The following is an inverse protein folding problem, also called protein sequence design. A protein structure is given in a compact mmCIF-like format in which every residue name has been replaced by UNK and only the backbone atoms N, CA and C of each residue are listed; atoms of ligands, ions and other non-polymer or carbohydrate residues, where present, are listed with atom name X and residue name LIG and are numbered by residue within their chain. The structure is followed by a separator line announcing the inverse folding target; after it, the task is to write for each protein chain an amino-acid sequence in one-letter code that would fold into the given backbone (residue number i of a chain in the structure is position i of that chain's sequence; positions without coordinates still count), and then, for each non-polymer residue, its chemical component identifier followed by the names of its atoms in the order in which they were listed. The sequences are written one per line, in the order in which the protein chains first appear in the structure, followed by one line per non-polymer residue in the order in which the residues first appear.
data_IF_363529560732
#
_entry.id   IF_363529560732
#
_cell.length_a   1.000
_cell.length_b   1.000
_cell.length_c   1.000
_cell.angle_alpha   90.00
_cell.angle_beta   90.00
_cell.angle_gamma   90.00
#
_symmetry.space_group_name_H-M   'P 1'
#
loop_
_entity.id
_entity.type
_entity.pdbx_description
1 polymer ?
#
# COMPACT_ATOMS: atom_id res chain seq x y z
N UNK A 1 14.12 35.65 21.60
CA UNK A 1 14.42 35.42 20.04
C UNK A 1 13.53 34.86 19.49
N UNK A 2 12.20 35.10 19.48
CA UNK A 2 11.52 34.71 18.57
C UNK A 2 11.53 34.27 17.06
N UNK A 3 12.16 32.84 16.68
CA UNK A 3 12.30 32.88 15.49
C UNK A 3 11.22 32.85 14.86
N UNK A 4 11.10 33.33 13.65
CA UNK A 4 9.80 33.42 12.69
C UNK A 4 9.52 32.40 12.24
N UNK A 5 8.66 31.48 12.30
CA UNK A 5 8.01 30.78 11.76
C UNK A 5 8.60 30.14 10.26
N UNK A 6 9.29 28.81 9.64
CA UNK A 6 9.11 28.71 8.62
C UNK A 6 8.12 28.59 7.86
N UNK A 7 7.53 29.06 6.83
CA UNK A 7 6.04 29.15 5.98
C UNK A 7 6.42 27.51 5.50
N UNK A 8 5.94 26.62 5.94
CA UNK A 8 5.38 25.18 5.26
C UNK A 8 4.96 25.61 3.83
N UNK A 9 6.05 24.77 3.09
CA UNK A 9 5.70 24.45 1.49
C UNK A 9 4.47 23.92 1.30
N UNK A 10 3.99 23.39 0.04
CA UNK A 10 3.07 23.03 -0.58
C UNK A 10 2.71 21.81 -0.12
N UNK A 11 3.76 21.01 -0.52
CA UNK A 11 4.00 19.80 -1.30
C UNK A 11 4.53 19.01 0.75
N UNK A 12 4.88 20.12 1.39
CA UNK A 12 4.98 19.41 2.63
C UNK A 12 3.60 19.55 3.07
N UNK A 13 3.07 20.23 3.19
CA UNK A 13 1.81 20.51 3.43
C UNK A 13 0.54 19.23 3.33
N UNK A 14 0.82 19.16 2.17
CA UNK A 14 -0.26 17.79 1.20
C UNK A 14 0.27 16.57 0.95
N UNK A 15 1.71 16.62 1.30
CA UNK A 15 2.25 15.15 1.27
C UNK A 15 1.26 13.98 1.98
N UNK A 16 0.86 14.03 2.57
CA UNK A 16 -0.43 13.12 3.46
C UNK A 16 -1.17 12.60 2.79
N UNK A 17 -1.65 13.19 1.45
CA UNK A 17 -2.66 12.89 0.71
C UNK A 17 -2.47 11.79 -0.01
N UNK A 18 -1.06 11.64 -0.42
CA UNK A 18 -0.49 10.23 -0.98
C UNK A 18 -1.13 8.96 -0.55
N UNK A 19 -0.54 8.74 0.85
CA UNK A 19 -0.57 8.16 1.45
C UNK A 19 -2.03 7.56 1.90
N UNK A 20 -3.15 8.71 2.34
CA UNK A 20 -4.24 8.77 2.30
C UNK A 20 -5.14 8.11 0.96
N UNK A 21 -4.55 8.20 0.19
CA UNK A 21 -5.47 7.88 -1.53
C UNK A 21 -4.34 6.56 -1.58
N UNK A 22 -3.69 5.81 -0.83
CA UNK A 22 -3.01 4.66 -1.25
C UNK A 22 -4.12 3.67 -0.18
N UNK A 23 -4.11 4.09 0.99
CA UNK A 23 -4.89 3.84 1.84
C UNK A 23 -6.64 3.41 1.15
N UNK A 24 -6.81 4.73 1.04
CA UNK A 24 -8.37 4.34 0.24
C UNK A 24 -8.66 3.51 -1.00
N UNK A 25 -7.32 3.49 -1.56
CA UNK A 25 -7.46 2.50 -2.98
C UNK A 25 -7.36 1.14 -2.48
N UNK A 26 -6.61 1.05 -0.97
CA UNK A 26 -6.42 -0.47 -0.65
C UNK A 26 -8.03 -0.92 -0.21
N UNK A 27 -8.44 0.02 0.80
CA UNK A 27 -9.95 -0.17 1.54
C UNK A 27 -10.85 -0.69 0.07
N UNK A 28 -11.22 0.01 -0.86
CA UNK A 28 -12.21 0.13 -2.04
C UNK A 28 -11.82 -1.24 -2.82
N UNK A 29 -10.38 -1.65 -2.67
CA UNK A 29 -9.97 -3.06 -3.16
C UNK A 29 -10.30 -4.16 -2.42
N UNK A 30 -10.16 -4.19 -1.05
CA UNK A 30 -10.71 -5.25 -0.65
C UNK A 30 -12.11 -6.02 -0.17
N UNK A 31 -13.54 -5.50 -0.81
CA UNK A 31 -14.47 -6.09 -1.12
C UNK A 31 -14.14 -7.03 -2.14
N UNK A 32 -13.29 -7.45 -2.82
CA UNK A 32 -13.43 -8.29 -3.90
C UNK A 32 -12.41 -9.14 -3.35
N UNK A 33 -11.39 -9.56 -2.27
CA UNK A 33 -11.16 -10.29 -1.47
C UNK A 33 -12.43 -10.45 -0.02
N UNK A 34 -12.94 -10.10 -0.20
CA UNK A 34 -14.15 -10.09 1.29
C UNK A 34 -14.90 -11.41 0.36
N UNK A 35 -15.38 -11.07 -0.59
CA UNK A 35 -16.20 -11.91 -1.58
C UNK A 35 -15.79 -13.13 -2.02
N UNK A 36 -14.40 -13.59 -1.71
CA UNK A 36 -14.03 -14.49 -1.88
C UNK A 36 -13.03 -14.74 -3.33
N UNK A 37 -13.23 -13.55 -3.99
CA UNK A 37 -12.49 -13.23 -5.04
C UNK A 37 -11.21 -12.73 -5.29
N UNK A 38 -10.00 -13.71 -5.46
CA UNK A 38 -8.29 -13.12 -5.16
C UNK A 38 -8.50 -12.07 -6.27
N UNK A 39 -7.77 -11.01 -6.02
CA UNK A 39 -7.67 -9.88 -6.57
C UNK A 39 -6.77 -10.65 -8.00
N UNK A 40 -6.33 -10.27 -8.91
CA UNK A 40 -5.64 -10.81 -9.82
C UNK A 40 -4.37 -11.88 -8.94
N UNK A 41 -5.74 -13.35 -9.61
CA UNK A 41 -5.36 -14.52 -9.52
C UNK A 41 -4.06 -15.11 -10.30
N UNK A 42 -2.80 -15.29 -9.92
CA UNK A 42 -1.70 -15.79 -10.80
C UNK A 42 -2.09 -16.74 -11.48
N UNK A 43 -2.24 -16.49 -12.79
CA UNK A 43 -2.40 -18.15 -13.40
C UNK A 43 -2.12 -18.92 -13.74
N UNK A 44 -3.29 -19.92 -12.90
CA UNK A 44 -2.10 -21.40 -12.43
C UNK A 44 -1.86 -21.85 -13.81
N UNK A 45 -1.72 -21.95 -15.24
CA UNK A 45 -1.32 -22.16 -16.15
C UNK A 45 -0.01 -22.21 -16.67
N UNK A 46 1.19 -21.31 -15.84
CA UNK A 46 2.24 -20.82 -15.63
C UNK A 46 2.85 -21.88 -15.02
N UNK A 47 2.09 -22.38 -13.89
CA UNK A 47 2.77 -23.10 -12.64
C UNK A 47 2.43 -24.84 -12.75
N UNK A 48 0.89 -24.98 -13.39
CA UNK A 48 0.47 -26.43 -13.28
C UNK A 48 0.42 -26.86 -14.94
N UNK A 49 0.43 -26.19 -15.40
CA UNK A 49 -0.09 -26.25 -17.30
C UNK A 49 -1.57 -26.65 -17.09
N UNK A 50 -2.50 -26.38 -16.04
CA UNK A 50 -3.92 -26.67 -16.16
C UNK A 50 -4.36 -25.17 -15.75
N UNK A 51 -5.94 -25.05 -17.13
CA UNK A 51 -6.67 -23.96 -16.19
C UNK A 51 -7.50 -23.99 -15.03
N UNK A 52 -7.47 -23.05 -14.30
CA UNK A 52 -8.29 -22.90 -13.09
C UNK A 52 -9.26 -23.85 -12.99
N UNK A 53 -10.28 -23.77 -13.82
CA UNK A 53 -11.47 -25.00 -14.50
C UNK A 53 -11.04 -26.45 -14.45
N UNK A 54 -10.08 -26.65 -15.13
CA UNK A 54 -9.26 -27.97 -14.81
C UNK A 54 -9.06 -28.85 -13.77
N UNK A 55 -8.64 -27.55 -13.34
CA UNK A 55 -8.15 -27.77 -11.54
C UNK A 55 -9.14 -28.08 -10.92
N UNK A 56 -10.05 -27.50 -10.70
CA UNK A 56 -11.43 -27.42 -10.27
C UNK A 56 -12.20 -28.71 -10.15
N UNK A 57 -12.03 -29.19 -11.60
CA UNK A 57 -12.53 -30.47 -11.81
C UNK A 57 -11.89 -31.85 -11.24
N UNK A 58 -10.58 -31.52 -11.33
CA UNK A 58 -9.92 -32.45 -10.61
C UNK A 58 -9.55 -32.50 -9.26
N UNK A 59 -9.84 -31.64 -8.52
CA UNK A 59 -10.13 -31.38 -6.86
C UNK A 59 -11.27 -30.64 -6.80
N UNK A 60 -11.80 -31.24 -5.93
CA UNK A 60 -13.52 -30.80 -5.50
C UNK A 60 -12.76 -30.42 -4.46
N UNK A 61 -13.72 -29.20 -4.34
CA UNK A 61 -13.27 -28.27 -2.94
C UNK A 61 -12.24 -27.22 -3.52
N UNK A 62 -11.74 -27.15 -3.87
CA UNK A 62 -10.48 -26.31 -4.22
C UNK A 62 -10.80 -25.00 -4.51
N UNK A 63 -11.87 -24.65 -5.21
CA UNK A 63 -12.53 -23.27 -5.11
C UNK A 63 -12.79 -22.62 -3.87
N UNK A 64 -13.48 -23.21 -3.24
CA UNK A 64 -13.51 -22.85 -1.68
C UNK A 64 -12.41 -22.97 -1.03
N UNK A 65 -11.38 -23.31 -0.88
CA UNK A 65 -10.01 -23.00 -0.37
C UNK A 65 -9.55 -21.76 -0.75
N UNK A 66 -9.36 -22.03 -2.15
CA UNK A 66 -9.11 -20.59 -3.09
C UNK A 66 -10.04 -19.11 -2.38
N UNK A 67 -11.13 -19.52 -2.39
CA UNK A 67 -12.19 -18.21 -1.60
C UNK A 67 -11.63 -18.11 -0.37
N UNK A 68 -11.49 -18.93 0.52
CA UNK A 68 -11.04 -18.94 1.67
C UNK A 68 -9.70 -17.71 2.12
N UNK A 69 -8.78 -18.28 1.11
CA UNK A 69 -7.91 -17.36 1.11
C UNK A 69 -7.63 -15.72 0.63
N UNK A 70 -8.58 -15.86 -0.21
CA UNK A 70 -8.88 -14.85 -1.30
C UNK A 70 -9.82 -13.86 0.31
N UNK A 71 -10.73 -14.41 0.83
CA UNK A 71 -11.43 -13.56 2.21
C UNK A 71 -10.73 -13.56 3.09
N UNK A 72 -9.69 -14.31 3.47
CA UNK A 72 -8.43 -13.73 4.71
C UNK A 72 -7.58 -12.38 4.01
N UNK A 73 -7.42 -12.63 2.93
CA UNK A 73 -6.32 -11.06 1.87
C UNK A 73 -7.61 -9.73 2.03
N UNK A 74 -8.48 -10.39 1.92
CA UNK A 74 -9.53 -9.58 1.78
C UNK A 74 -9.79 -8.32 3.31
N UNK A 75 -9.54 -9.15 4.30
CA UNK A 75 -9.64 -8.64 5.57
C UNK A 75 -8.31 -7.99 5.93
N UNK A 76 -7.01 -8.50 5.52
CA UNK A 76 -5.80 -7.62 5.83
C UNK A 76 -5.86 -6.48 5.11
N UNK A 77 -5.86 -6.57 3.80
CA UNK A 77 -6.13 -4.92 2.96
C UNK A 77 -7.46 -4.80 3.66
N UNK A 78 -8.51 -4.63 3.89
CA UNK A 78 -8.76 -3.37 4.90
C UNK A 78 -8.52 -2.97 5.82
N UNK A 79 -7.65 -3.78 7.02
CA UNK A 79 -7.01 -3.08 7.84
C UNK A 79 -5.66 -2.32 7.77
N UNK A 80 -5.36 -3.27 6.89
CA UNK A 80 -3.71 -2.04 5.87
C UNK A 80 -4.72 -0.62 6.01
N UNK A 81 -5.37 -0.74 4.92
CA UNK A 81 -6.20 0.29 4.05
C UNK A 81 -6.38 1.28 5.19
N UNK A 82 -7.34 0.78 6.12
CA UNK A 82 -7.69 1.99 7.51
C UNK A 82 -6.63 2.43 8.47
N UNK A 83 -5.67 1.65 8.83
CA UNK A 83 -4.42 1.62 9.08
C UNK A 83 -3.50 3.03 8.33
N UNK A 84 -3.32 2.87 7.34
CA UNK A 84 -2.95 3.77 6.50
C UNK A 84 -3.16 4.79 6.26
N UNK A 85 -4.61 5.11 5.98
CA UNK A 85 -5.62 6.52 6.25
C UNK A 85 -5.34 6.90 7.08
N UNK A 86 -5.75 6.20 8.67
CA UNK A 86 -5.78 6.44 10.29
C UNK A 86 -3.70 7.51 10.06
N UNK A 87 -3.25 6.81 9.96
CA UNK A 87 -1.49 7.20 10.14
C UNK A 87 -1.61 8.48 9.20
N UNK A 88 -1.82 8.92 7.60
CA UNK A 88 -1.49 9.20 7.05
C UNK A 88 -2.21 10.97 7.42
N UNK A 89 -3.92 10.73 8.04
CA UNK A 89 -4.79 11.89 8.13
C UNK A 89 -4.66 12.43 9.46
N UNK A 90 -3.73 12.11 10.49
CA UNK A 90 -3.80 12.59 12.09
C UNK A 90 -2.21 12.91 11.90
N UNK A 91 -1.20 11.81 12.18
CA UNK A 91 -0.16 12.01 12.75
C UNK A 91 1.15 11.94 11.68
N UNK A 92 0.83 11.60 10.59
CA UNK A 92 1.35 12.16 9.22
C UNK A 92 1.34 13.57 8.88
N UNK A 93 -0.02 14.22 8.74
CA UNK A 93 -0.27 15.05 8.55
C UNK A 93 -0.03 16.27 9.52
N UNK A 94 0.23 15.76 10.37
CA UNK A 94 0.71 16.88 12.01
C UNK A 94 2.60 16.94 12.02
N UNK A 95 3.08 15.62 11.04
CA UNK A 95 4.35 16.03 11.39
C UNK A 95 5.16 15.22 12.28
N UNK A 96 4.40 13.96 12.74
CA UNK A 96 5.08 13.48 13.99
C UNK A 96 5.84 12.34 13.62
N UNK A 97 7.56 11.93 13.56
CA UNK A 97 8.65 11.61 13.30
C UNK A 97 8.36 10.19 12.95
N UNK A 98 7.79 9.89 14.15
CA UNK A 98 7.31 7.60 14.23
C UNK A 98 6.46 7.79 13.19
N UNK A 99 5.19 8.62 12.54
CA UNK A 99 4.64 8.32 11.95
C UNK A 99 4.97 8.09 9.58
N UNK A 100 6.37 9.12 9.66
CA UNK A 100 6.91 9.03 8.89
C UNK A 100 7.63 7.56 8.80
N UNK A 101 7.96 7.03 9.94
CA UNK A 101 9.19 5.35 10.26
C UNK A 101 8.15 4.57 9.91
N UNK A 102 6.71 4.46 10.14
CA UNK A 102 5.47 3.54 10.00
C UNK A 102 5.42 4.12 8.63
N UNK A 103 5.03 5.08 8.33
CA UNK A 103 4.83 5.35 6.98
C UNK A 103 5.97 3.75 5.53
N UNK A 104 6.98 3.90 5.44
CA UNK A 104 8.05 3.08 5.62
C UNK A 104 7.36 1.50 4.86
N UNK A 105 6.77 1.19 5.99
CA UNK A 105 6.22 0.08 5.69
C UNK A 105 5.38 0.03 4.21
N UNK A 106 4.69 0.50 3.53
CA UNK A 106 3.75 1.47 2.15
C UNK A 106 4.86 0.42 0.88
N UNK A 107 5.55 1.47 1.17
CA UNK A 107 6.63 1.23 -0.15
C UNK A 107 8.16 -0.05 0.23
N UNK A 108 7.59 -0.45 1.08
CA UNK A 108 8.18 -2.01 1.62
C UNK A 108 7.96 -3.43 0.92
N UNK A 109 5.84 -2.78 1.54
CA UNK A 109 5.24 -3.98 1.22
C UNK A 109 4.92 -3.93 -0.66
N UNK A 110 5.33 -2.42 -1.68
CA UNK A 110 5.02 -2.89 -2.71
C UNK A 110 6.55 -3.49 -3.37
N UNK A 111 7.28 -3.11 -3.11
CA UNK A 111 9.02 -3.87 -3.28
C UNK A 111 8.53 -5.07 -3.34
N UNK A 112 8.44 -6.00 -2.16
CA UNK A 112 7.96 -7.37 -1.86
C UNK A 112 7.15 -7.60 -2.88
N UNK A 113 6.01 -7.14 -3.05
CA UNK A 113 4.76 -7.39 -4.12
C UNK A 113 5.48 -7.40 -5.84
N UNK A 114 6.30 -6.20 -5.91
CA UNK A 114 7.06 -6.34 -7.34
C UNK A 114 8.39 -7.64 -7.59
N UNK A 115 8.24 -7.93 -6.65
CA UNK A 115 9.38 -8.90 -6.70
C UNK A 115 8.72 -10.32 -6.61
N UNK A 116 7.58 -10.53 -6.09
CA UNK A 116 6.90 -11.69 -5.87
C UNK A 116 6.14 -11.61 -7.30
N UNK A 117 5.63 -10.63 -7.67
CA UNK A 117 4.62 -10.68 -9.32
C UNK A 117 5.57 -11.40 -10.06
N UNK A 118 6.76 -11.41 -10.53
CA UNK A 118 7.22 -11.83 -11.43
C UNK A 118 7.45 -10.83 -12.84
N UNK A 119 6.90 -9.86 -12.97
CA UNK A 119 6.41 -9.34 -13.95
C UNK A 119 5.53 -9.40 -14.32
N UNK A 120 4.14 -9.57 -13.73
CA UNK A 120 3.07 -9.63 -13.83
C UNK A 120 2.40 -8.55 -14.65
N UNK A 121 0.81 -8.55 -15.02
CA UNK A 121 0.35 -7.58 -15.76
C UNK A 121 0.49 -6.30 -14.86
N UNK A 122 0.23 -6.07 -13.94
CA UNK A 122 0.44 -4.59 -12.82
C UNK A 122 2.04 -4.31 -12.39
N UNK A 123 2.78 -4.97 -12.99
CA UNK A 123 3.83 -4.32 -12.08
C UNK A 123 4.61 -3.15 -12.48
N UNK A 124 4.12 -2.69 -13.82
CA UNK A 124 3.73 -1.36 -14.43
C UNK A 124 3.59 -0.21 -13.24
N UNK A 125 1.90 -0.29 -12.43
CA UNK A 125 1.46 0.09 -11.82
C UNK A 125 2.16 0.14 -10.58
N UNK A 126 2.22 -0.54 -10.24
CA UNK A 126 2.99 -1.28 -8.74
C UNK A 126 4.55 0.23 -8.73
N UNK A 127 5.09 -0.42 -10.03
CA UNK A 127 6.15 0.97 -9.81
C UNK A 127 5.49 2.52 -9.65
N UNK A 128 4.57 3.01 -10.41
CA UNK A 128 4.23 4.57 -10.22
C UNK A 128 4.16 4.21 -8.88
N UNK A 129 3.18 3.46 -8.47
CA UNK A 129 2.82 3.97 -7.08
C UNK A 129 3.73 3.62 -6.31
N UNK A 130 4.78 3.10 -6.07
CA UNK A 130 5.98 3.44 -5.36
C UNK A 130 6.54 4.83 -5.66
N UNK A 131 6.59 5.01 -7.09
CA UNK A 131 7.48 6.41 -7.08
C UNK A 131 6.80 7.55 -6.45
N UNK A 132 4.96 7.43 -6.31
CA UNK A 132 4.55 8.50 -5.84
C UNK A 132 4.42 8.29 -4.15
N UNK A 133 4.62 7.18 -3.54
CA UNK A 133 4.70 7.11 -1.85
C UNK A 133 5.93 7.10 -2.01
N UNK A 134 7.37 7.06 -2.08
CA UNK A 134 8.27 7.73 -2.47
C UNK A 134 9.01 9.44 -2.08
N UNK A 135 8.17 9.66 -3.39
CA UNK A 135 7.85 11.08 -3.43
C UNK A 135 6.87 11.83 -2.32
N UNK A 136 6.23 11.01 -1.72
CA UNK A 136 5.40 11.54 -0.24
C UNK A 136 6.31 11.49 0.55
N UNK A 137 7.28 10.31 0.78
CA UNK A 137 7.79 10.16 1.74
C UNK A 137 9.09 10.90 1.93
N UNK A 138 9.76 11.65 0.74
CA UNK A 138 11.25 12.33 0.44
C UNK A 138 10.73 14.04 0.77
N UNK A 139 9.59 14.25 -0.03
CA UNK A 139 9.30 15.30 0.18
C UNK A 139 9.20 16.35 1.31
N UNK A 140 8.46 15.63 2.05
CA UNK A 140 8.47 16.64 3.53
C UNK A 140 8.95 16.40 4.04
N UNK A 141 10.82 15.45 3.81
CA UNK A 141 11.33 15.20 4.57
C UNK A 141 11.72 16.28 6.21
N UNK A 142 11.57 17.69 5.37
CA UNK A 142 11.95 18.24 6.36
C UNK A 142 11.06 19.23 7.12
N UNK A 143 9.85 18.54 7.17
CA UNK A 143 8.47 19.06 8.21
C UNK A 143 8.63 17.83 9.35
N UNK A 144 9.53 16.44 9.19
CA UNK A 144 9.46 15.63 10.49
C UNK A 144 10.64 15.73 10.93
N UNK A 145 11.76 16.66 10.03
CA UNK A 145 13.09 16.24 10.29
C UNK A 145 13.67 18.17 10.18
N UNK A 146 13.49 19.04 10.72
CA UNK A 146 13.73 20.24 10.89
C UNK A 146 15.32 20.17 11.03
N UNK A 147 15.99 21.07 10.58
CA UNK A 147 16.99 21.48 10.34
C UNK A 147 17.37 22.53 12.11
N UNK A 148 17.92 21.99 13.03
CA UNK A 148 18.19 22.60 14.24
C UNK A 148 19.58 23.93 13.74
N UNK A 149 18.88 25.06 13.73
CA UNK A 149 19.72 26.30 13.64
C UNK A 149 21.39 25.91 14.49
N UNK A 150 22.24 25.98 14.22
CA UNK A 150 23.33 26.59 15.08
C UNK A 150 23.26 27.62 15.94
N UNK A 151 23.42 27.25 17.34
CA UNK A 151 23.74 28.31 18.22
C UNK A 151 25.09 29.36 17.52
#
# INVERSE_FOLDING_TARGET
MTGVPRKEKAYEKYAWIIFFVVGLLTVLSSPIGLLGNPPNPPSPEGTTGLSLDQIASRIPGIMGYIGSIARQLGNFMLAFGVMTIGVAAVPYRKGEKWSWYVSWIVPVFIVIQLVNSNGGYLWQLDLVFLFFVLAGLFLPYRKFFPKSKPN
#
